data_IF_356776996637
#
_entry.id   IF_356776996637
#
_cell.length_a   1.000
_cell.length_b   1.000
_cell.length_c   1.000
_cell.angle_alpha   90.00
_cell.angle_beta   90.00
_cell.angle_gamma   90.00
#
_symmetry.space_group_name_H-M   'P 1'
#
loop_
_entity.id
_entity.type
_entity.pdbx_description
1 polymer ?
#
# COMPACT_ATOMS: atom_id res chain seq x y z
N UNK A 1 18.85 -2.08 8.64
CA UNK A 1 17.74 -1.70 9.33
C UNK A 1 16.22 -2.73 9.22
N UNK A 2 15.56 -3.23 9.82
CA UNK A 2 14.68 -3.78 8.61
C UNK A 2 13.21 -2.80 8.65
N UNK A 3 13.04 -3.08 7.51
CA UNK A 3 11.82 -2.10 6.95
C UNK A 3 10.33 -2.91 6.50
N UNK A 4 9.08 -2.73 6.83
CA UNK A 4 7.66 -3.51 6.33
C UNK A 4 7.47 -2.66 5.27
N UNK A 5 8.17 -3.25 4.52
CA UNK A 5 7.53 -3.07 2.74
C UNK A 5 6.53 -2.67 2.27
N UNK A 6 6.29 -1.83 1.45
CA UNK A 6 4.89 -1.81 1.51
C UNK A 6 4.90 -1.82 -0.65
N UNK A 7 3.85 -2.61 -1.14
CA UNK A 7 3.51 -2.44 -2.91
C UNK A 7 2.42 -2.46 -2.97
N UNK A 8 1.88 -1.82 -4.11
CA UNK A 8 0.63 -1.06 -4.79
C UNK A 8 0.75 -2.21 -5.98
N UNK A 9 -0.49 -2.88 -6.09
CA UNK A 9 -1.13 -3.60 -8.06
C UNK A 9 -2.24 -3.72 -7.96
N UNK A 10 -2.75 -3.51 -9.29
CA UNK A 10 -4.28 -4.01 -10.19
C UNK A 10 -4.46 -5.57 -9.57
N UNK A 11 -5.41 -5.71 -9.64
CA UNK A 11 -5.88 -6.85 -9.03
C UNK A 11 -5.86 -8.28 -10.01
N UNK A 12 -6.63 -7.49 -11.35
CA UNK A 12 -6.52 -8.58 -12.89
C UNK A 12 -5.70 -7.15 -13.47
N UNK A 13 -5.36 -8.25 -14.58
CA UNK A 13 -4.41 -7.82 -15.58
C UNK A 13 -5.21 -6.61 -16.41
N UNK A 14 -6.01 -6.13 -16.30
CA UNK A 14 -6.39 -5.00 -17.11
C UNK A 14 -6.49 -3.91 -15.81
N UNK A 15 -6.60 -4.48 -14.50
CA UNK A 15 -6.24 -3.41 -13.50
C UNK A 15 -4.69 -3.10 -13.84
N UNK A 16 -3.88 -4.04 -13.61
CA UNK A 16 -2.13 -3.48 -13.91
C UNK A 16 -1.76 -2.78 -15.21
N UNK A 17 -2.49 -2.80 -16.53
CA UNK A 17 -2.20 -2.31 -17.55
C UNK A 17 -3.05 -0.19 -17.32
N UNK A 18 -4.12 -0.58 -16.81
CA UNK A 18 -4.88 0.97 -16.49
C UNK A 18 -4.07 1.41 -15.55
N UNK A 19 -3.79 0.99 -14.04
CA UNK A 19 -2.89 1.95 -12.99
C UNK A 19 -1.75 2.21 -13.33
N UNK A 20 -1.26 2.56 -14.43
CA UNK A 20 0.33 3.30 -14.68
C UNK A 20 1.19 3.38 -14.09
N UNK A 21 2.38 3.80 -13.43
CA UNK A 21 3.36 3.58 -12.87
C UNK A 21 3.30 4.46 -11.59
N UNK A 22 3.75 4.09 -10.28
CA UNK A 22 3.66 3.88 -9.02
C UNK A 22 4.75 4.33 -8.11
N UNK A 23 4.75 5.73 -7.69
CA UNK A 23 6.00 6.14 -6.72
C UNK A 23 5.25 6.32 -5.22
N UNK A 24 6.44 5.87 -4.19
CA UNK A 24 6.19 5.52 -3.06
C UNK A 24 6.53 7.17 -2.13
N UNK A 25 6.44 7.64 -1.58
CA UNK A 25 6.31 9.22 -0.87
C UNK A 25 6.49 8.87 0.79
N UNK A 26 7.26 8.93 1.65
CA UNK A 26 8.67 9.45 1.42
C UNK A 26 9.66 8.41 0.89
N UNK A 27 9.35 7.20 1.25
CA UNK A 27 9.96 6.25 1.00
C UNK A 27 8.81 4.88 0.55
N UNK A 28 9.38 3.70 0.32
CA UNK A 28 8.40 2.50 -0.14
C UNK A 28 8.44 1.68 1.49
N UNK A 29 7.14 1.96 2.24
CA UNK A 29 7.25 1.32 3.62
C UNK A 29 7.68 2.25 4.91
N UNK A 30 7.74 1.30 5.55
CA UNK A 30 7.56 1.75 7.34
C UNK A 30 8.81 1.55 7.92
N UNK A 31 9.50 2.04 8.16
CA UNK A 31 10.82 1.68 8.86
C UNK A 31 10.71 1.54 10.32
N UNK A 32 11.32 0.41 10.63
CA UNK A 32 11.34 -0.11 12.00
C UNK A 32 11.46 0.15 12.90
N UNK A 33 12.03 1.65 13.16
CA UNK A 33 12.48 2.27 14.36
C UNK A 33 10.63 2.92 14.78
N UNK A 34 9.80 2.61 14.07
CA UNK A 34 8.24 2.83 14.54
C UNK A 34 8.26 1.89 15.41
N UNK A 35 8.57 0.45 15.21
CA UNK A 35 8.36 -0.59 15.88
C UNK A 35 9.16 -1.45 17.22
N UNK A 36 8.89 -1.99 17.68
CA UNK A 36 7.50 -2.50 18.41
C UNK A 36 6.54 -0.97 19.16
N UNK A 37 5.22 -0.85 18.38
CA UNK A 37 4.32 0.09 19.76
C UNK A 37 4.33 -0.41 21.03
N UNK A 38 4.72 1.10 21.92
CA UNK A 38 5.23 0.57 23.41
C UNK A 38 3.79 1.67 23.94
N UNK A 39 2.86 2.27 23.13
CA UNK A 39 1.50 2.82 23.88
C UNK A 39 2.21 4.22 24.62
N UNK A 40 3.13 4.93 23.96
CA UNK A 40 3.73 6.21 24.56
C UNK A 40 2.34 7.62 24.01
N UNK A 41 2.20 8.45 24.83
CA UNK A 41 1.53 8.91 24.53
C UNK A 41 2.28 10.23 23.44
N UNK A 42 1.82 10.23 22.35
CA UNK A 42 2.32 11.28 21.29
C UNK A 42 2.82 10.55 19.92
N UNK A 43 2.85 9.22 20.14
CA UNK A 43 3.06 8.15 19.42
C UNK A 43 2.18 8.15 18.18
N UNK A 44 2.85 8.28 16.52
CA UNK A 44 2.65 8.75 15.38
C UNK A 44 2.44 7.64 14.48
N UNK A 45 1.67 6.51 13.85
CA UNK A 45 2.25 5.74 12.90
C UNK A 45 2.51 5.73 11.66
N UNK A 46 3.49 5.34 11.37
CA UNK A 46 3.90 5.90 9.94
C UNK A 46 3.06 5.87 8.77
N UNK A 47 3.34 6.83 8.08
CA UNK A 47 2.50 6.78 6.49
C UNK A 47 3.31 6.73 5.67
N UNK A 48 2.69 6.10 4.21
CA UNK A 48 3.27 5.68 2.91
C UNK A 48 2.06 6.77 1.89
N UNK A 49 2.22 7.47 1.42
CA UNK A 49 1.17 7.92 -0.10
C UNK A 49 2.10 6.91 -0.91
N UNK A 50 1.05 7.07 -1.66
CA UNK A 50 1.23 5.89 -2.88
C UNK A 50 0.45 6.98 -3.97
N UNK A 51 1.62 7.42 -5.10
CA UNK A 51 1.21 8.50 -5.91
C UNK A 51 1.19 7.66 -7.79
N UNK A 52 -0.14 7.47 -7.51
CA UNK A 52 -0.52 7.01 -9.37
C UNK A 52 -0.18 8.42 -10.68
N UNK A 53 1.09 8.33 -11.20
CA UNK A 53 1.53 9.31 -11.67
C UNK A 53 0.58 9.69 -13.09
N UNK A 54 0.45 8.43 -13.91
CA UNK A 54 -0.66 8.55 -15.26
C UNK A 54 -1.92 7.08 -15.19
N UNK A 55 -2.67 7.12 -13.79
CA UNK A 55 -3.44 6.21 -14.36
C UNK A 55 -4.47 6.51 -15.31
N UNK A 56 -5.10 5.17 -15.57
CA UNK A 56 -6.06 5.28 -17.15
C UNK A 56 -7.26 6.40 -16.85
N UNK A 57 -7.89 7.08 -17.55
CA UNK A 57 -9.19 8.04 -16.94
C UNK A 57 -10.27 7.78 -17.75
N UNK A 58 -11.44 7.41 -16.78
CA UNK A 58 -12.47 7.00 -17.51
C UNK A 58 -12.82 5.36 -17.30
N UNK A 59 -11.74 4.67 -16.38
CA UNK A 59 -11.80 3.56 -15.75
C UNK A 59 -11.63 3.17 -14.46
N UNK A 60 -12.43 2.36 -13.89
CA UNK A 60 -13.03 1.67 -12.27
C UNK A 60 -11.18 0.56 -12.38
N UNK A 61 -10.42 1.41 -11.49
CA UNK A 61 -9.33 0.32 -11.37
C UNK A 61 -9.14 -0.42 -10.16
N UNK A 62 -9.03 -1.89 -9.47
CA UNK A 62 -9.04 -2.26 -8.69
C UNK A 62 -8.00 -2.66 -8.47
N UNK A 63 -6.99 -2.01 -7.20
CA UNK A 63 -6.02 -1.49 -6.68
C UNK A 63 -5.83 -2.58 -5.30
N UNK A 64 -4.82 -3.26 -5.13
CA UNK A 64 -4.49 -4.02 -4.11
C UNK A 64 -3.33 -3.71 -3.32
N UNK A 65 -3.03 -2.92 -2.20
CA UNK A 65 -1.79 -2.46 -1.69
C UNK A 65 -1.53 -3.54 -0.71
N UNK A 66 -0.49 -4.54 -0.61
CA UNK A 66 0.15 -4.93 0.52
C UNK A 66 1.63 -4.89 1.29
N UNK A 67 1.59 -4.82 2.57
CA UNK A 67 2.45 -4.37 3.63
C UNK A 67 3.52 -5.99 3.88
N UNK A 68 4.74 -6.00 3.64
CA UNK A 68 5.62 -7.25 3.59
C UNK A 68 6.57 -7.14 5.00
N UNK A 69 6.59 -8.16 5.72
CA UNK A 69 8.17 -8.66 6.64
C UNK A 69 7.64 -10.08 6.92
N UNK A 70 8.46 -10.41 7.59
CA UNK A 70 8.51 -12.01 8.29
C UNK A 70 7.12 -11.78 9.16
N UNK A 71 6.53 -10.98 9.94
CA UNK A 71 5.77 -11.84 10.55
C UNK A 71 4.20 -11.16 10.11
N UNK A 72 3.91 -10.93 8.75
CA UNK A 72 3.04 -10.57 8.02
C UNK A 72 2.13 -11.61 7.50
N UNK A 73 0.78 -11.65 8.22
CA UNK A 73 0.38 -12.75 7.40
C UNK A 73 -0.76 -12.16 6.35
N UNK A 74 -1.03 -12.43 5.22
CA UNK A 74 -1.96 -12.08 4.32
C UNK A 74 -3.22 -13.22 4.09
N UNK A 75 -3.91 -12.21 4.42
CA UNK A 75 -5.57 -12.91 4.52
C UNK A 75 -6.83 -11.92 3.77
N UNK A 76 -7.07 -13.01 2.46
CA UNK A 76 -7.81 -11.67 1.84
C UNK A 76 -9.16 -11.69 2.06
N UNK A 77 -9.58 -12.62 2.56
CA UNK A 77 -10.94 -12.73 3.53
C UNK A 77 -10.74 -11.82 4.66
N UNK A 78 -10.16 -12.07 5.37
CA UNK A 78 -9.93 -10.63 6.54
C UNK A 78 -9.70 -9.34 5.89
N UNK A 79 -8.87 -9.04 4.92
CA UNK A 79 -8.03 -8.04 4.77
C UNK A 79 -6.52 -8.13 5.27
N UNK A 80 -6.12 -9.30 6.02
CA UNK A 80 -5.14 -9.02 6.61
C UNK A 80 -3.64 -8.99 5.68
N UNK A 81 -3.00 -7.70 5.95
CA UNK A 81 -1.95 -7.09 5.91
C UNK A 81 -1.76 -6.68 4.44
N UNK A 82 -2.79 -6.41 3.74
CA UNK A 82 -3.70 -5.63 2.54
C UNK A 82 -4.78 -4.67 2.16
N UNK A 83 -4.70 -3.86 1.55
CA UNK A 83 -5.73 -2.63 1.72
C UNK A 83 -6.52 -3.22 0.26
N UNK A 84 -7.47 -3.04 -0.15
CA UNK A 84 -8.13 -2.71 -1.20
C UNK A 84 -9.15 -1.63 -1.48
N UNK A 85 -9.10 -0.61 -2.86
CA UNK A 85 -9.52 -0.18 -3.15
C UNK A 85 -9.72 0.23 -4.21
N UNK A 86 -10.88 1.26 -4.82
CA UNK A 86 -11.26 1.77 -6.26
C UNK A 86 -10.55 2.83 -6.40
N UNK A 87 -10.37 2.70 -7.51
CA UNK A 87 -9.49 4.70 -7.77
C UNK A 87 -10.25 4.50 -9.90
N UNK A 88 -10.68 5.63 -9.54
CA UNK A 88 -11.30 6.32 -11.01
C UNK A 88 -10.79 7.67 -11.10
N UNK A 89 -10.64 8.20 -12.37
CA UNK A 89 -10.48 9.73 -12.55
C UNK A 89 -11.47 10.10 -13.80
N UNK A 90 -12.46 10.99 -13.36
CA UNK A 90 -13.15 11.49 -14.21
C UNK A 90 -12.89 12.39 -15.69
#
# INVERSE_FOLDING_TARGET
>A
MNTVWVSCQGENPADVENMGPVQYYPKRGFPGFYFPFQNKPGYQSPLVAVFFEKPAIGVLINIECKAWAHNIHHDRAERRGSVHFELMID
#
